data_IF_596763148838
#
_entry.id   IF_596763148838
#
_cell.length_a   1.000
_cell.length_b   1.000
_cell.length_c   1.000
_cell.angle_alpha   90.00
_cell.angle_beta   90.00
_cell.angle_gamma   90.00
#
_symmetry.space_group_name_H-M   'P 1'
#
loop_
_entity.id
_entity.type
_entity.pdbx_description
1 polymer ?
#
# COMPACT_ATOMS: atom_id res chain seq x y z
N UNK A 1 -0.90 -11.28 25.33
CA UNK A 1 -1.24 -10.16 24.18
C UNK A 1 -2.22 -11.02 23.13
N UNK A 2 -3.96 -10.45 22.48
CA UNK A 2 -4.54 -11.10 21.54
C UNK A 2 -4.25 -10.13 19.62
N UNK A 3 -3.58 -10.75 19.07
CA UNK A 3 -3.28 -9.85 17.75
C UNK A 3 -4.79 -10.43 17.04
N UNK A 4 -5.80 -9.87 16.13
CA UNK A 4 -7.02 -9.93 15.54
C UNK A 4 -6.44 -9.80 13.93
N UNK A 5 -6.48 -11.05 13.19
CA UNK A 5 -5.78 -11.17 11.81
C UNK A 5 -4.31 -11.40 11.67
N UNK A 6 -3.96 -12.08 10.40
CA UNK A 6 -2.33 -12.75 10.31
C UNK A 6 -2.01 -12.34 8.96
N UNK A 7 -2.48 -10.77 8.66
CA UNK A 7 -2.22 -10.27 7.23
C UNK A 7 -0.52 -9.70 7.72
N UNK A 8 -0.40 -8.67 6.92
CA UNK A 8 1.16 -7.97 7.15
C UNK A 8 1.18 -7.59 8.56
N UNK A 9 0.41 -6.32 8.95
CA UNK A 9 0.41 -5.49 9.96
C UNK A 9 0.34 -6.44 10.79
N UNK A 10 -0.42 -7.54 11.25
CA UNK A 10 -0.79 -8.40 12.38
C UNK A 10 0.47 -9.27 12.55
N UNK A 11 0.74 -9.57 11.26
CA UNK A 11 2.42 -10.42 11.65
C UNK A 11 3.74 -9.78 12.31
N UNK A 12 3.52 -8.67 11.48
CA UNK A 12 4.17 -7.64 12.24
C UNK A 12 4.62 -7.32 12.75
N UNK A 13 3.42 -6.96 13.71
CA UNK A 13 3.16 -6.32 15.16
C UNK A 13 3.33 -7.54 16.35
N UNK A 14 2.65 -8.73 15.72
CA UNK A 14 3.54 -10.06 16.31
C UNK A 14 4.44 -10.26 16.72
N UNK A 15 5.40 -10.46 15.52
CA UNK A 15 6.63 -10.71 15.52
C UNK A 15 7.51 -9.33 16.28
N UNK A 16 7.38 -8.38 16.21
CA UNK A 16 7.79 -6.99 16.70
C UNK A 16 7.36 -7.21 18.38
N UNK A 17 6.06 -7.29 19.00
CA UNK A 17 5.71 -7.75 20.43
C UNK A 17 7.00 -9.20 20.90
N UNK A 18 6.82 -10.44 19.68
CA UNK A 18 7.09 -11.44 20.73
C UNK A 18 8.75 -11.17 21.21
N UNK A 19 9.93 -10.64 20.33
CA UNK A 19 10.97 -10.08 20.15
C UNK A 19 11.26 -8.96 21.11
N UNK A 20 10.22 -8.59 21.60
CA UNK A 20 10.91 -7.83 23.04
C UNK A 20 9.63 -8.58 24.24
N UNK A 21 9.67 -10.10 24.08
CA UNK A 21 9.28 -10.58 25.16
C UNK A 21 7.95 -10.67 25.79
N UNK A 22 6.97 -10.07 24.45
CA UNK A 22 5.59 -10.20 24.75
C UNK A 22 5.12 -12.12 24.23
N UNK A 23 3.87 -12.67 24.92
CA UNK A 23 3.51 -13.36 24.63
C UNK A 23 1.91 -13.11 23.83
N UNK A 24 2.07 -13.47 22.46
CA UNK A 24 1.29 -13.24 21.69
C UNK A 24 0.12 -14.70 21.24
N UNK A 25 -0.73 -14.29 21.19
CA UNK A 25 -1.98 -14.78 20.67
C UNK A 25 -2.57 -14.58 19.26
N UNK A 26 -2.15 -14.79 17.93
CA UNK A 26 -2.59 -14.21 16.31
C UNK A 26 -3.68 -15.47 16.12
N UNK A 27 -4.83 -14.72 16.21
CA UNK A 27 -6.15 -15.04 15.77
C UNK A 27 -6.94 -14.81 13.80
N UNK A 28 -6.41 -15.81 13.23
CA UNK A 28 -6.62 -16.01 12.23
C UNK A 28 -8.29 -16.45 11.16
N UNK A 29 -9.08 -16.05 10.66
CA UNK A 29 -10.17 -16.65 10.38
C UNK A 29 -9.58 -17.87 9.07
N UNK A 30 -8.74 -17.42 8.36
CA UNK A 30 -8.30 -18.60 7.14
C UNK A 30 -8.02 -19.27 7.68
N UNK A 31 -8.03 -20.78 7.19
CA UNK A 31 -8.23 -21.68 7.54
C UNK A 31 -6.93 -22.08 7.03
N UNK A 32 -6.48 -22.01 5.48
CA UNK A 32 -5.39 -22.59 4.55
C UNK A 32 -3.83 -22.46 5.27
N UNK A 33 -2.81 -22.71 5.33
CA UNK A 33 -1.56 -22.60 5.77
C UNK A 33 -0.92 -22.29 4.53
N UNK A 34 0.18 -21.38 5.10
CA UNK A 34 1.18 -21.40 3.14
C UNK A 34 1.40 -22.75 3.25
N UNK A 35 2.53 -22.70 1.68
CA UNK A 35 2.77 -24.17 1.05
C UNK A 35 4.77 -23.82 1.80
N UNK A 36 4.71 -25.09 1.53
CA UNK A 36 5.89 -24.81 2.11
C UNK A 36 7.08 -24.52 1.10
N UNK A 37 7.04 -24.66 -0.12
CA UNK A 37 7.86 -23.96 -0.97
C UNK A 37 7.29 -22.64 -1.41
N UNK A 38 7.92 -21.37 -1.22
CA UNK A 38 7.53 -20.19 -1.28
C UNK A 38 7.18 -19.81 -2.73
N UNK A 39 7.56 -20.39 -3.51
CA UNK A 39 7.32 -20.32 -4.94
C UNK A 39 5.92 -20.65 -5.42
N UNK A 40 4.92 -21.58 -4.35
CA UNK A 40 4.09 -21.47 -5.02
C UNK A 40 2.82 -21.43 -3.50
N UNK A 41 3.40 -20.12 -2.83
CA UNK A 41 2.88 -19.31 -2.39
C UNK A 41 1.48 -18.37 -3.13
N UNK A 42 1.83 -18.08 -4.52
CA UNK A 42 1.27 -17.41 -5.36
C UNK A 42 0.14 -17.94 -5.72
N UNK A 43 0.15 -19.34 -6.39
CA UNK A 43 -0.65 -20.47 -7.04
C UNK A 43 -1.66 -20.89 -6.11
N UNK A 44 -1.07 -21.41 -4.78
CA UNK A 44 -1.51 -22.46 -4.23
C UNK A 44 -2.31 -21.90 -2.79
N UNK A 45 -1.24 -21.03 -2.38
CA UNK A 45 -2.00 -20.60 -0.97
C UNK A 45 -3.10 -19.63 -1.30
N UNK A 46 -4.28 -19.90 -0.72
CA UNK A 46 -5.70 -19.30 -0.45
C UNK A 46 -5.81 -18.65 1.08
N UNK A 47 -6.16 -16.75 0.85
CA UNK A 47 -6.36 -16.06 2.23
C UNK A 47 -8.02 -15.63 1.41
N UNK A 48 -8.99 -16.15 1.69
CA UNK A 48 -10.42 -15.91 1.51
C UNK A 48 -10.88 -14.36 2.15
N UNK A 49 -10.46 -14.42 3.33
CA UNK A 49 -10.07 -13.17 4.13
C UNK A 49 -9.56 -12.16 4.07
N UNK A 50 -8.84 -12.36 2.98
CA UNK A 50 -8.06 -11.16 2.08
C UNK A 50 -8.24 -11.11 0.47
N UNK A 51 -9.46 -10.04 -0.16
CA UNK A 51 -9.99 -10.10 -1.20
C UNK A 51 -8.84 -9.74 -2.31
N UNK A 52 -7.64 -8.67 -2.02
CA UNK A 52 -6.55 -8.38 -2.39
C UNK A 52 -5.32 -9.25 -2.22
N UNK A 53 -5.37 -10.54 -2.15
CA UNK A 53 -4.58 -10.76 -1.49
C UNK A 53 -3.11 -11.17 -2.52
N UNK A 54 -3.68 -11.51 -3.84
CA UNK A 54 -3.11 -11.88 -5.76
C UNK A 54 -3.06 -10.86 -6.25
N UNK A 55 -3.42 -9.13 -5.73
CA UNK A 55 -3.31 -8.14 -6.87
C UNK A 55 -1.97 -7.44 -6.57
N UNK A 56 -1.66 -6.60 -7.76
CA UNK A 56 -0.23 -5.95 -7.24
C UNK A 56 -0.06 -4.78 -6.01
N UNK A 57 0.94 -5.06 -5.25
CA UNK A 57 1.24 -4.77 -4.26
C UNK A 57 3.13 -3.90 -4.64
N UNK A 58 3.30 -2.43 -4.03
CA UNK A 58 4.28 -2.57 -3.76
C UNK A 58 4.99 -2.16 -2.17
N UNK A 59 6.33 -2.68 -2.63
CA UNK A 59 7.47 -2.83 -0.71
C UNK A 59 8.23 -1.62 -1.11
N UNK A 60 7.32 -0.23 -0.79
CA UNK A 60 8.67 0.66 -0.71
C UNK A 60 9.72 0.48 0.36
N UNK A 61 10.31 1.59 -0.07
CA UNK A 61 11.99 1.65 0.68
C UNK A 61 11.72 1.20 2.49
N UNK A 62 10.70 2.11 2.78
CA UNK A 62 10.13 1.87 4.68
C UNK A 62 10.46 0.77 4.87
N UNK A 63 9.10 -0.01 4.25
CA UNK A 63 8.99 -1.34 4.30
C UNK A 63 10.14 -2.36 4.19
N UNK A 64 11.19 -2.39 3.32
CA UNK A 64 12.40 -2.51 3.40
C UNK A 64 13.26 -2.35 4.36
N UNK A 65 13.10 -1.20 4.84
CA UNK A 65 14.42 -0.70 6.30
C UNK A 65 14.01 -1.77 7.22
N UNK A 66 12.59 -1.08 7.51
CA UNK A 66 11.92 -2.02 8.62
C UNK A 66 12.23 -3.59 8.60
N UNK A 67 11.89 -4.26 7.50
CA UNK A 67 12.57 -5.67 7.95
C UNK A 67 13.85 -5.58 7.86
N UNK A 68 15.03 -4.84 7.95
CA UNK A 68 16.12 -4.86 7.38
C UNK A 68 16.76 -4.64 9.31
N UNK A 69 15.95 -3.75 9.51
CA UNK A 69 15.87 -3.24 11.20
C UNK A 69 15.63 -4.09 12.00
N UNK A 70 14.21 -4.38 12.12
CA UNK A 70 13.16 -5.30 12.77
C UNK A 70 12.85 -6.96 12.57
N UNK A 71 13.06 -7.12 11.38
CA UNK A 71 13.08 -8.43 10.75
C UNK A 71 13.72 -9.13 9.94
N UNK A 72 15.37 -8.75 10.14
CA UNK A 72 16.36 -9.11 9.15
C UNK A 72 16.48 -10.85 8.75
N UNK A 73 15.96 -11.48 9.76
CA UNK A 73 15.61 -12.92 8.89
C UNK A 73 14.36 -13.32 7.99
N UNK A 74 13.53 -12.35 8.07
CA UNK A 74 12.30 -12.14 7.46
C UNK A 74 12.81 -11.92 5.77
N UNK A 75 13.58 -10.48 5.96
CA UNK A 75 14.18 -9.80 4.44
C UNK A 75 15.15 -11.17 3.78
N UNK A 76 16.01 -11.53 4.56
CA UNK A 76 17.08 -12.61 3.78
C UNK A 76 16.32 -13.64 3.25
N UNK A 77 15.21 -14.05 4.15
CA UNK A 77 14.19 -15.57 3.85
C UNK A 77 13.89 -14.94 2.33
N UNK A 78 12.87 -13.95 2.17
CA UNK A 78 12.43 -13.15 1.40
C UNK A 78 13.16 -13.57 0.37
N UNK A 79 14.55 -12.49 0.21
CA UNK A 79 15.78 -13.00 -1.02
C UNK A 79 16.04 -13.60 -1.62
N UNK A 80 16.44 -14.91 -0.61
CA UNK A 80 16.56 -15.96 -1.26
C UNK A 80 15.34 -16.99 -1.79
N UNK A 81 14.10 -16.74 -1.41
CA UNK A 81 12.87 -16.68 -2.25
C UNK A 81 12.80 -16.25 -3.89
N UNK A 82 13.10 -14.96 -3.78
CA UNK A 82 13.61 -14.40 -5.11
C UNK A 82 13.00 -13.25 -5.40
N UNK A 83 12.74 -12.92 -4.05
CA UNK A 83 12.42 -11.19 -3.75
C UNK A 83 14.16 -10.45 -4.09
N UNK A 84 13.49 -9.27 -5.38
CA UNK A 84 14.55 -8.83 -5.25
C UNK A 84 14.71 -6.94 -5.03
N UNK A 85 15.96 -6.32 -4.68
CA UNK A 85 16.31 -4.80 -4.04
C UNK A 85 15.54 -4.63 -5.75
N UNK A 86 15.04 -3.21 -5.09
CA UNK A 86 15.01 -1.87 -6.21
C UNK A 86 15.57 -0.80 -6.08
N UNK A 87 16.53 -0.76 -6.47
CA UNK A 87 17.41 0.49 -5.39
C UNK A 87 17.14 1.85 -6.48
N UNK A 88 16.49 2.66 -5.53
CA UNK A 88 16.14 4.05 -6.35
C UNK A 88 17.27 4.70 -6.34
N UNK A 89 18.31 4.90 -5.70
CA UNK A 89 19.59 5.09 -5.56
C UNK A 89 20.17 5.60 -6.42
N UNK A 90 20.31 4.30 -7.88
CA UNK A 90 20.83 4.59 -8.79
C UNK A 90 20.30 5.26 -9.66
N UNK A 91 19.24 5.89 -9.29
CA UNK A 91 18.97 6.78 -10.15
C UNK A 91 18.68 8.47 -9.86
N UNK A 92 19.55 8.84 -8.79
CA UNK A 92 19.69 9.89 -8.20
C UNK A 92 20.26 10.95 -9.73
N UNK A 93 20.10 12.03 -10.15
CA UNK A 93 21.01 12.84 -11.03
C UNK A 93 22.33 13.21 -10.47
N UNK A 94 23.34 13.14 -10.63
CA UNK A 94 25.20 12.89 -11.17
C UNK A 94 25.35 11.84 -9.70
N UNK A 95 24.16 10.99 -9.50
CA UNK A 95 25.02 9.29 -8.86
C UNK A 95 24.75 9.32 -7.13
N UNK A 96 24.32 8.38 -6.81
CA UNK A 96 24.29 8.03 -5.58
C UNK A 96 25.56 8.58 -4.45
N UNK A 97 25.04 8.97 -3.38
CA UNK A 97 25.63 8.92 -2.25
C UNK A 97 25.70 8.23 -1.00
N UNK A 98 26.67 8.11 0.13
CA UNK A 98 26.05 7.32 1.62
C UNK A 98 24.67 7.73 1.73
N UNK A 99 24.41 8.82 1.65
CA UNK A 99 23.02 9.59 2.50
C UNK A 99 21.62 8.59 1.96
N UNK A 100 22.05 7.62 0.76
CA UNK A 100 20.94 7.24 -0.49
C UNK A 100 20.93 5.69 -0.17
N UNK A 101 21.64 5.35 0.72
CA UNK A 101 21.72 3.80 0.75
C UNK A 101 20.59 2.92 1.48
N UNK A 102 19.53 4.08 2.24
CA UNK A 102 17.92 3.19 2.40
C UNK A 102 17.05 3.28 1.22
N UNK A 103 17.29 3.94 0.13
CA UNK A 103 16.59 4.67 -1.11
C UNK A 103 16.62 3.18 -1.83
N UNK A 104 16.17 2.12 -1.06
CA UNK A 104 15.79 0.67 -1.96
C UNK A 104 14.71 0.21 -2.02
N UNK A 105 13.80 0.18 -2.54
CA UNK A 105 12.85 -1.20 -2.39
C UNK A 105 12.68 -2.42 -2.56
N UNK A 106 11.58 -3.58 -2.53
CA UNK A 106 11.63 -4.67 -2.75
C UNK A 106 10.71 -4.74 -3.97
N UNK A 107 10.73 -5.74 -4.73
CA UNK A 107 10.20 -6.25 -5.58
C UNK A 107 9.60 -8.14 -5.45
N UNK A 108 8.37 -7.91 -5.06
CA UNK A 108 7.87 -9.71 -4.88
C UNK A 108 6.52 -9.37 -4.72
N UNK A 109 5.47 -10.60 -5.12
CA UNK A 109 4.24 -10.40 -4.85
C UNK A 109 4.11 -10.72 -3.63
N UNK A 110 2.28 -10.10 -3.18
CA UNK A 110 2.28 -9.43 -1.81
C UNK A 110 2.26 -11.31 -0.87
N UNK A 111 1.76 -12.62 -1.92
CA UNK A 111 1.24 -14.02 -1.06
C UNK A 111 3.08 -14.51 -0.63
N UNK A 112 4.06 -14.16 -1.61
CA UNK A 112 5.41 -14.24 -1.10
C UNK A 112 5.96 -13.52 -0.09
N UNK A 113 6.09 -12.42 0.40
CA UNK A 113 6.03 -11.19 1.60
C UNK A 113 4.96 -12.07 2.97
N UNK A 114 4.03 -12.00 2.83
CA UNK A 114 3.19 -12.69 3.66
C UNK A 114 3.63 -14.10 4.36
N UNK A 115 4.17 -15.22 3.32
CA UNK A 115 4.81 -16.20 3.21
C UNK A 115 5.91 -15.92 4.42
N UNK A 116 6.69 -15.14 3.96
CA UNK A 116 8.21 -14.75 4.82
C UNK A 116 7.58 -14.20 5.96
N UNK A 117 6.63 -13.60 6.54
CA UNK A 117 6.25 -13.39 7.74
C UNK A 117 5.37 -14.30 8.75
N UNK A 118 4.93 -15.11 7.91
CA UNK A 118 4.04 -16.30 8.31
C UNK A 118 5.05 -17.30 8.94
N UNK A 119 6.17 -17.53 8.05
CA UNK A 119 6.75 -18.58 8.78
C UNK A 119 7.85 -18.26 10.17
N UNK A 120 8.20 -16.99 9.85
CA UNK A 120 8.98 -16.55 10.96
C UNK A 120 7.72 -16.97 12.52
N UNK A 121 7.00 -16.13 12.19
CA UNK A 121 6.18 -16.04 13.36
C UNK A 121 5.60 -17.56 13.87
N UNK A 122 5.48 -18.35 12.62
CA UNK A 122 5.37 -20.02 13.18
C UNK A 122 6.80 -20.76 13.81
N UNK A 123 7.93 -19.92 13.36
CA UNK A 123 9.03 -20.28 14.25
C UNK A 123 9.40 -19.70 15.81
N UNK A 124 8.86 -18.16 15.56
CA UNK A 124 8.37 -17.42 17.27
C UNK A 124 7.80 -18.24 18.16
N UNK A 125 8.83 -18.81 19.33
CA UNK A 125 8.23 -19.66 20.61
C UNK A 125 7.51 -18.58 21.50
N UNK A 126 7.46 -17.46 21.64
CA UNK A 126 6.26 -16.50 21.81
C UNK A 126 4.92 -16.29 21.03
N UNK A 127 5.03 -16.88 20.07
CA UNK A 127 3.81 -16.80 19.45
C UNK A 127 3.19 -17.87 18.79
N UNK A 128 1.83 -17.67 19.35
CA UNK A 128 0.90 -18.85 18.87
C UNK A 128 -0.64 -18.81 18.43
N UNK A 129 -0.18 -19.46 16.98
CA UNK A 129 -1.25 -18.56 15.76
C UNK A 129 -1.90 -19.75 15.90
N UNK A 130 -3.30 -19.28 15.84
CA UNK A 130 -4.45 -19.79 15.93
C UNK A 130 -5.45 -19.59 14.44
N UNK A 131 -5.24 -20.47 13.71
CA UNK A 131 -5.98 -20.70 12.46
C UNK A 131 -7.23 -21.46 12.32
N UNK A 132 -8.53 -20.50 11.79
CA UNK A 132 -9.72 -21.02 11.55
C UNK A 132 -10.90 -20.16 12.59
N UNK A 133 -10.12 -19.31 13.17
CA UNK A 133 -10.59 -18.84 14.21
C UNK A 133 -10.95 -17.41 14.22
N UNK A 134 -12.35 -17.36 14.15
CA UNK A 134 -13.30 -16.06 13.81
C UNK A 134 -13.74 -15.29 14.67
N UNK A 135 -12.86 -13.76 15.34
CA UNK A 135 -13.38 -12.95 16.05
C UNK A 135 -14.63 -12.60 15.86
N UNK A 136 -16.01 -12.56 16.64
CA UNK A 136 -16.99 -11.88 16.33
C UNK A 136 -17.28 -10.79 17.33
N UNK A 137 -16.51 -10.34 18.40
CA UNK A 137 -16.85 -9.18 19.30
C UNK A 137 -15.39 -9.09 20.22
N UNK A 138 -15.76 -8.16 20.98
CA UNK A 138 -14.80 -7.44 22.06
C UNK A 138 -15.28 -7.94 23.99
N UNK A 139 -14.43 -8.52 24.32
CA UNK A 139 -14.57 -8.70 25.84
C UNK A 139 -14.66 -7.53 26.39
N UNK A 140 -14.85 -7.12 27.25
CA UNK A 140 -14.81 -5.37 28.50
C UNK A 140 -14.97 -6.57 29.64
N UNK A 141 -14.57 -5.20 30.84
CA UNK A 141 -14.84 -5.09 31.74
C UNK A 141 -14.68 -3.81 32.11
N UNK A 142 -15.42 -2.98 31.89
CA UNK A 142 -16.03 -1.64 32.50
C UNK A 142 -16.02 -0.63 30.95
N UNK A 143 -15.24 0.22 30.89
CA UNK A 143 -14.46 0.80 29.33
C UNK A 143 -13.36 0.22 29.07
N UNK A 144 -12.81 -0.93 29.66
CA UNK A 144 -11.45 -1.44 29.24
C UNK A 144 -11.46 -2.91 28.45
N UNK A 145 -11.27 -2.81 27.38
CA UNK A 145 -10.83 -4.00 26.25
C UNK A 145 -10.14 -5.19 27.43
N UNK A 146 -10.49 -6.37 27.49
CA UNK A 146 -9.72 -7.62 28.48
C UNK A 146 -9.62 -8.75 27.79
N UNK A 147 -9.79 -8.69 25.68
CA UNK A 147 -10.00 -9.40 25.47
C UNK A 147 -10.90 -9.58 24.26
N UNK A 148 -10.99 -11.05 23.35
CA UNK A 148 -12.35 -10.81 22.53
C UNK A 148 -13.00 -12.05 22.46
N UNK A 149 -14.25 -12.29 22.02
CA UNK A 149 -15.21 -13.03 21.92
C UNK A 149 -14.92 -13.88 20.33
N UNK A 150 -14.58 -15.18 20.86
CA UNK A 150 -14.58 -16.23 19.35
C UNK A 150 -16.03 -16.47 18.91
N UNK A 151 -15.87 -17.00 17.85
CA UNK A 151 -16.78 -18.30 17.19
C UNK A 151 -16.93 -19.39 18.26
N UNK A 152 -18.53 -19.79 18.65
CA UNK A 152 -18.23 -20.88 19.25
C UNK A 152 -18.57 -20.73 20.70
N UNK A 153 -18.25 -19.04 21.24
CA UNK A 153 -18.84 -18.59 22.67
C UNK A 153 -17.66 -18.66 23.64
N UNK A 154 -16.71 -18.49 23.14
CA UNK A 154 -15.39 -18.75 23.84
C UNK A 154 -14.54 -17.23 24.01
N UNK A 155 -14.42 -16.56 25.19
CA UNK A 155 -13.54 -15.37 25.57
C UNK A 155 -11.72 -15.94 25.90
N UNK A 156 -11.22 -15.04 24.54
CA UNK A 156 -9.51 -15.43 24.82
C UNK A 156 -9.43 -13.88 25.74
N UNK A 157 -9.25 -13.97 26.62
CA UNK A 157 -8.48 -13.18 27.54
C UNK A 157 -7.18 -12.57 27.53
N UNK A 158 -6.79 -11.61 27.21
CA UNK A 158 -5.78 -10.46 27.14
C UNK A 158 -5.39 -9.05 27.53
N UNK A 159 -4.18 -8.88 28.24
CA UNK A 159 -3.90 -7.66 28.11
C UNK A 159 -3.85 -6.33 27.91
N UNK A 160 -3.64 -6.53 26.34
CA UNK A 160 -3.80 -6.00 25.12
C UNK A 160 -4.43 -6.84 23.80
N UNK A 161 -5.52 -6.02 23.04
CA UNK A 161 -5.76 -6.49 22.07
C UNK A 161 -5.44 -5.86 20.90
N UNK A 162 -5.24 -6.17 19.63
CA UNK A 162 -4.19 -5.67 18.37
C UNK A 162 -5.70 -5.71 17.20
N UNK A 163 -6.42 -4.81 17.03
CA UNK A 163 -7.44 -5.41 15.66
C UNK A 163 -6.10 -4.74 14.56
N UNK A 164 -5.93 -5.99 13.92
CA UNK A 164 -5.16 -5.97 12.95
C UNK A 164 -6.01 -6.77 12.04
N UNK A 165 -7.57 -6.33 11.07
CA UNK A 165 -8.19 -7.39 10.68
C UNK A 165 -8.52 -6.96 9.22
N UNK A 166 -7.74 -5.47 8.70
CA UNK A 166 -7.69 -4.78 7.95
C UNK A 166 -8.86 -4.55 7.44
N UNK A 167 -9.41 -4.07 5.91
CA UNK A 167 -10.49 -3.71 5.64
C UNK A 167 -12.11 -3.72 6.25
N UNK A 168 -12.24 -5.46 6.08
CA UNK A 168 -12.77 -6.22 7.06
C UNK A 168 -13.33 -5.56 8.71
N UNK A 169 -12.45 -4.85 9.09
CA UNK A 169 -12.80 -4.39 10.48
C UNK A 169 -13.83 -4.25 11.20
N UNK A 170 -14.31 -4.48 12.22
CA UNK A 170 -15.52 -4.50 12.71
C UNK A 170 -15.77 -3.72 14.27
N UNK A 171 -14.39 -2.86 14.32
CA UNK A 171 -14.11 -2.45 15.69
C UNK A 171 -15.37 -1.80 16.06
N UNK A 172 -15.91 -0.40 14.85
CA UNK A 172 -16.60 0.68 14.88
C UNK A 172 -18.26 -0.45 15.44
N UNK A 173 -18.42 -1.46 15.14
CA UNK A 173 -20.27 -1.86 15.44
C UNK A 173 -19.78 -2.75 17.09
N UNK A 174 -18.37 -3.14 17.24
CA UNK A 174 -18.52 -3.62 18.48
C UNK A 174 -18.19 -2.94 19.27
N UNK A 175 -17.80 -1.77 19.63
CA UNK A 175 -17.39 -0.63 20.36
C UNK A 175 -19.13 0.24 20.45
N UNK A 176 -19.43 -0.28 19.81
CA UNK A 176 -21.41 0.31 20.06
C UNK A 176 -21.70 -0.78 20.28
N UNK A 177 -21.57 -2.18 20.39
CA UNK A 177 -22.23 -3.35 21.33
C UNK A 177 -21.83 -3.36 22.79
N UNK A 178 -20.72 -2.71 23.10
CA UNK A 178 -20.87 -2.45 24.14
C UNK A 178 -21.29 -0.90 24.77
N UNK A 179 -21.54 -0.41 24.08
CA UNK A 179 -22.08 1.29 24.61
C UNK A 179 -20.91 1.77 24.87
N UNK A 180 -20.00 1.41 24.05
CA UNK A 180 -18.54 2.90 24.35
C UNK A 180 -18.72 4.19 23.41
N UNK A 181 -17.96 5.10 23.69
CA UNK A 181 -18.44 6.47 22.18
C UNK A 181 -17.82 5.70 21.52
N UNK A 182 -18.53 6.38 20.09
CA UNK A 182 -18.18 6.05 18.61
C UNK A 182 -16.43 6.91 18.40
N UNK A 183 -15.39 6.10 17.59
CA UNK A 183 -14.22 6.65 17.27
C UNK A 183 -14.38 7.49 15.94
N UNK A 184 -13.49 8.52 16.14
CA UNK A 184 -13.45 9.31 14.79
C UNK A 184 -12.77 8.69 13.79
N UNK A 185 -13.47 9.16 12.94
CA UNK A 185 -12.92 8.66 11.04
C UNK A 185 -13.54 9.46 10.58
N UNK A 186 -12.71 9.36 9.33
CA UNK A 186 -13.06 9.78 7.86
C UNK A 186 -13.18 8.58 7.13
N UNK A 187 -13.72 8.60 5.41
CA UNK A 187 -13.87 7.56 4.97
C UNK A 187 -14.34 8.70 3.23
N UNK A 188 -13.85 8.64 2.52
CA UNK A 188 -13.80 9.16 1.01
C UNK A 188 -13.65 7.85 -0.37
N UNK A 189 -14.17 7.75 -1.21
CA UNK A 189 -14.27 6.99 -2.84
C UNK A 189 -12.71 7.40 -2.85
N UNK A 190 -12.25 6.31 -3.48
CA UNK A 190 -10.83 6.45 -4.36
C UNK A 190 -11.10 6.79 -5.64
N UNK A 191 -12.35 6.82 -6.14
CA UNK A 191 -13.00 6.65 -7.85
C UNK A 191 -12.38 6.27 -8.69
N UNK A 192 -11.85 4.91 -8.12
CA UNK A 192 -11.28 4.18 -9.19
C UNK A 192 -11.14 2.76 -9.68
N UNK A 193 -11.18 2.14 -10.43
CA UNK A 193 -11.00 0.83 -10.56
C UNK A 193 -10.28 0.06 -11.37
N UNK A 194 -9.68 -1.07 -10.69
CA UNK A 194 -8.28 -1.59 -11.14
C UNK A 194 -8.54 -3.02 -11.58
N UNK A 195 -7.73 -3.11 -13.26
CA UNK A 195 -7.90 -4.27 -13.43
C UNK A 195 -6.30 -4.64 -13.74
N UNK A 196 -6.42 -5.73 -13.04
CA UNK A 196 -4.72 -6.27 -13.29
C UNK A 196 -4.58 -7.36 -13.67
N UNK A 197 -3.60 -8.14 -14.58
CA UNK A 197 -3.41 -8.95 -15.01
C UNK A 197 -1.46 -9.17 -14.76
N UNK A 198 -1.34 -10.70 -14.83
CA UNK A 198 0.19 -11.26 -14.03
C UNK A 198 0.95 -11.87 -15.15
N UNK A 199 2.29 -11.65 -15.51
CA UNK A 199 2.80 -11.68 -16.86
C UNK A 199 4.34 -12.74 -16.17
N UNK A 200 4.79 -13.96 -16.96
CA UNK A 200 6.11 -14.01 -16.56
C UNK A 200 6.73 -13.83 -17.81
N UNK A 201 8.29 -13.00 -17.67
CA UNK A 201 8.87 -12.88 -18.51
C UNK A 201 10.08 -13.65 -19.23
N UNK A 202 10.43 -13.54 -20.34
CA UNK A 202 11.09 -13.92 -20.69
C UNK A 202 12.66 -14.16 -19.70
N UNK A 203 13.48 -15.35 -19.64
CA UNK A 203 14.66 -14.51 -18.69
C UNK A 203 16.04 -14.01 -19.45
N UNK A 204 15.82 -13.72 -20.61
CA UNK A 204 16.78 -13.23 -21.12
C UNK A 204 16.21 -11.10 -21.24
N UNK A 205 15.10 -11.17 -21.22
CA UNK A 205 14.46 -9.45 -21.16
C UNK A 205 14.69 -9.13 -19.97
N UNK A 206 15.60 -8.37 -19.93
CA UNK A 206 15.55 -7.00 -18.89
C UNK A 206 14.11 -5.86 -18.61
N UNK A 207 13.87 -5.91 -17.53
CA UNK A 207 12.58 -5.56 -16.86
C UNK A 207 12.93 -3.62 -16.42
N UNK A 208 12.27 -3.07 -17.47
CA UNK A 208 12.35 -1.44 -17.81
C UNK A 208 12.15 -0.71 -16.32
N UNK A 209 13.48 -0.83 -15.54
CA UNK A 209 13.42 0.09 -14.65
C UNK A 209 13.42 1.59 -14.80
N UNK A 210 14.07 1.77 -15.51
CA UNK A 210 14.78 3.23 -15.54
C UNK A 210 13.79 4.19 -15.89
N UNK A 211 12.38 4.09 -16.35
CA UNK A 211 11.27 5.30 -16.58
C UNK A 211 10.55 5.46 -15.30
N UNK A 212 10.65 5.01 -14.40
CA UNK A 212 10.06 4.87 -13.19
C UNK A 212 10.44 4.20 -11.81
N UNK A 213 9.97 4.52 -10.80
CA UNK A 213 10.51 3.84 -9.62
C UNK A 213 10.16 2.54 -9.62
N UNK A 214 9.42 1.63 -10.43
CA UNK A 214 9.04 0.50 -10.23
C UNK A 214 8.52 -0.61 -11.83
N UNK A 215 8.85 0.65 -12.70
CA UNK A 215 8.74 0.52 -13.99
C UNK A 215 7.75 1.04 -14.86
N UNK A 216 7.49 1.03 -16.26
CA UNK A 216 7.01 2.22 -16.94
C UNK A 216 5.25 2.09 -16.29
N UNK A 217 4.90 3.33 -16.38
CA UNK A 217 3.51 3.81 -15.75
C UNK A 217 3.25 5.24 -16.07
N UNK A 218 1.81 5.69 -16.35
CA UNK A 218 1.47 6.47 -16.86
C UNK A 218 -0.01 7.06 -16.79
N UNK A 219 -0.64 7.89 -17.16
CA UNK A 219 -2.18 8.64 -17.19
C UNK A 219 -2.27 8.71 -18.49
N UNK A 220 -3.51 8.77 -18.83
CA UNK A 220 -3.70 9.13 -20.50
C UNK A 220 -4.72 10.06 -20.31
N UNK A 221 -5.15 10.75 -19.49
CA UNK A 221 -6.27 11.51 -19.03
C UNK A 221 -7.64 10.92 -18.78
N UNK A 222 -7.81 9.62 -18.52
CA UNK A 222 -9.00 9.38 -18.53
C UNK A 222 -8.98 7.73 -18.33
N UNK A 223 -7.45 7.42 -18.39
CA UNK A 223 -7.37 6.03 -17.65
C UNK A 223 -6.24 6.18 -17.19
N UNK A 224 -5.22 5.18 -15.94
CA UNK A 224 -3.97 4.88 -15.74
C UNK A 224 -3.40 3.84 -15.91
N UNK A 225 -2.26 3.60 -16.19
CA UNK A 225 -1.40 2.00 -16.19
C UNK A 225 -0.31 2.16 -15.39
N UNK A 226 0.03 0.95 -14.72
CA UNK A 226 1.21 0.70 -13.64
C UNK A 226 1.61 -0.56 -14.38
N UNK A 227 3.00 -1.11 -13.95
CA UNK A 227 3.45 -1.98 -14.15
C UNK A 227 4.32 -2.28 -13.12
N UNK A 228 4.16 -3.67 -12.44
CA UNK A 228 4.83 -3.68 -11.12
C UNK A 228 5.61 -5.21 -11.10
N UNK A 229 7.25 -5.14 -10.81
CA UNK A 229 7.87 -6.49 -11.18
C UNK A 229 7.47 -7.11 -9.51
N UNK A 230 7.57 -8.33 -10.03
CA UNK A 230 7.14 -9.16 -9.17
C UNK A 230 8.50 -10.55 -8.70
N UNK A 231 8.88 -11.66 -7.81
CA UNK A 231 9.90 -12.36 -7.66
C UNK A 231 10.10 -13.07 -9.28
N UNK A 232 10.94 -13.45 -8.90
CA UNK A 232 11.51 -14.70 -10.28
C UNK A 232 10.83 -14.28 -11.51
N UNK A 233 10.88 -13.07 -11.94
CA UNK A 233 10.66 -12.24 -13.54
C UNK A 233 9.14 -12.35 -13.55
N UNK A 234 8.45 -12.62 -12.52
CA UNK A 234 7.44 -12.71 -12.48
C UNK A 234 6.87 -10.38 -12.39
N UNK A 235 5.67 -10.45 -13.00
CA UNK A 235 5.37 -8.64 -13.06
C UNK A 235 3.90 -8.99 -13.50
N UNK A 236 3.13 -7.35 -13.16
CA UNK A 236 2.04 -7.49 -13.25
C UNK A 236 1.72 -6.13 -14.14
N UNK A 237 1.01 -5.89 -14.83
CA UNK A 237 0.59 -4.75 -15.36
C UNK A 237 -1.45 -4.43 -14.83
N UNK A 238 -1.03 -3.11 -14.22
CA UNK A 238 -2.79 -3.03 -13.82
C UNK A 238 -2.84 -1.26 -14.58
N UNK A 239 -4.12 -1.99 -15.09
CA UNK A 239 -4.97 -0.84 -15.93
C UNK A 239 -6.42 -0.02 -14.90
N UNK A 240 -5.95 0.82 -14.62
CA UNK A 240 -6.73 2.13 -13.43
C UNK A 240 -7.49 2.77 -14.42
N UNK A 241 -9.19 2.32 -14.56
CA UNK A 241 -10.54 3.63 -15.03
C UNK A 241 -11.28 3.90 -13.79
N UNK A 242 -11.95 4.75 -14.59
CA UNK A 242 -13.04 5.37 -13.72
C UNK A 242 -14.27 4.81 -13.28
N UNK A 243 -15.09 4.25 -12.20
CA UNK A 243 -16.03 3.31 -12.04
C UNK A 243 -17.11 4.10 -12.87
N UNK A 244 -17.42 4.93 -13.09
CA UNK A 244 -18.14 5.93 -13.78
C UNK A 244 -18.55 5.35 -15.70
N UNK A 245 -16.84 5.05 -15.71
CA UNK A 245 -17.29 4.75 -17.45
C UNK A 245 -17.34 3.04 -17.76
N UNK A 246 -18.39 2.81 -18.62
CA UNK A 246 -19.08 1.56 -18.45
C UNK A 246 -18.35 1.03 -19.52
N UNK A 247 -17.92 1.71 -20.86
CA UNK A 247 -17.33 1.40 -21.73
C UNK A 247 -16.00 0.98 -21.48
N UNK A 248 -15.27 1.30 -20.62
CA UNK A 248 -13.96 0.79 -19.72
C UNK A 248 -13.83 -0.16 -19.30
N UNK A 249 -15.54 -0.56 -18.63
CA UNK A 249 -15.18 -1.91 -18.04
C UNK A 249 -14.78 -3.39 -19.07
N UNK A 250 -15.44 -3.09 -20.01
CA UNK A 250 -14.73 -3.86 -20.75
C UNK A 250 -13.28 -5.08 -20.63
N UNK A 251 -13.06 -3.95 -19.99
CA UNK A 251 -11.09 -4.31 -19.96
C UNK A 251 -10.96 -5.63 -18.67
N UNK A 252 -11.97 -5.81 -17.95
CA UNK A 252 -12.20 -7.10 -17.08
C UNK A 252 -12.47 -8.42 -18.00
N UNK A 253 -12.65 -8.07 -19.44
CA UNK A 253 -12.37 -9.11 -20.11
C UNK A 253 -11.11 -9.24 -20.93
N UNK A 254 -10.02 -10.93 -20.69
CA UNK A 254 -8.81 -10.89 -21.17
C UNK A 254 -8.42 -10.43 -22.56
N UNK A 255 -9.26 -10.28 -23.79
CA UNK A 255 -8.70 -9.62 -24.90
C UNK A 255 -8.95 -8.52 -24.96
N UNK A 256 -9.65 -7.74 -24.34
CA UNK A 256 -10.28 -6.28 -24.17
C UNK A 256 -8.77 -5.68 -23.22
N UNK A 257 -8.32 -6.21 -22.38
CA UNK A 257 -7.34 -6.15 -21.22
C UNK A 257 -6.16 -5.99 -22.63
N UNK A 258 -6.18 -7.06 -22.93
CA UNK A 258 -4.45 -7.35 -24.01
C UNK A 258 -4.47 -5.85 -24.60
N UNK A 259 -5.79 -5.96 -26.21
CA UNK A 259 -5.80 -4.85 -26.85
C UNK A 259 -5.31 -3.60 -26.13
N UNK A 260 -5.73 -3.34 -24.86
CA UNK A 260 -5.44 -1.59 -24.22
C UNK A 260 -3.89 -2.23 -23.92
N UNK A 261 -3.34 -3.02 -23.34
CA UNK A 261 -1.95 -3.07 -23.02
C UNK A 261 -1.05 -2.90 -24.39
N UNK A 262 -1.19 -3.51 -25.19
CA UNK A 262 -0.57 -3.53 -26.93
C UNK A 262 -0.83 -1.84 -27.45
N UNK A 263 -1.81 -0.87 -26.85
CA UNK A 263 -2.31 0.45 -27.08
C UNK A 263 -1.36 1.48 -26.93
N UNK A 264 -0.25 0.70 -25.65
CA UNK A 264 0.39 1.54 -24.98
C UNK A 264 1.42 1.78 -25.53
N UNK A 265 2.66 2.26 -25.45
CA UNK A 265 3.77 2.12 -26.23
C UNK A 265 4.77 2.00 -25.02
N UNK A 266 4.95 2.26 -24.17
CA UNK A 266 5.32 2.00 -23.05
C UNK A 266 5.91 0.48 -22.42
N UNK A 267 4.37 -0.77 -22.70
CA UNK A 267 4.02 -1.58 -22.08
C UNK A 267 4.45 -2.59 -23.17
N UNK A 268 4.41 -2.18 -24.44
CA UNK A 268 4.50 -3.46 -25.99
C UNK A 268 5.85 -4.00 -25.37
N UNK A 269 6.87 -3.42 -25.31
CA UNK A 269 8.19 -4.22 -25.33
C UNK A 269 8.07 -5.64 -23.93
N UNK A 270 6.99 -5.12 -22.76
CA UNK A 270 6.98 -6.16 -21.65
C UNK A 270 6.33 -7.38 -21.72
N UNK A 271 5.26 -6.49 -22.84
CA UNK A 271 3.68 -7.66 -22.76
C UNK A 271 4.54 -8.46 -24.72
N UNK A 272 5.27 -8.08 -25.51
CA UNK A 272 5.88 -8.88 -26.43
C UNK A 272 7.02 -9.75 -26.08
N UNK A 273 7.77 -9.51 -24.95
CA UNK A 273 8.59 -10.85 -24.17
C UNK A 273 7.97 -11.30 -22.90
N UNK A 274 6.88 -11.80 -22.97
CA UNK A 274 5.97 -12.13 -21.43
C UNK A 274 5.16 -13.27 -22.11
N UNK A 275 4.61 -13.87 -21.36
CA UNK A 275 3.26 -14.92 -21.27
C UNK A 275 2.31 -14.69 -19.86
N UNK A 276 1.28 -14.55 -20.14
CA UNK A 276 -0.06 -14.21 -19.10
C UNK A 276 0.27 -15.33 -18.34
N UNK A 277 -0.08 -15.11 -17.15
CA UNK A 277 0.00 -16.36 -15.96
C UNK A 277 -1.44 -16.16 -15.32
N UNK A 278 -2.21 -15.24 -15.02
CA UNK A 278 -3.40 -15.35 -14.80
C UNK A 278 -4.70 -14.38 -15.56
N UNK A 279 -6.16 -15.00 -15.39
CA UNK A 279 -7.10 -13.69 -15.60
C UNK A 279 -7.05 -12.80 -15.02
N UNK A 280 -7.64 -11.80 -15.60
CA UNK A 280 -7.51 -10.62 -15.59
C UNK A 280 -8.41 -10.15 -14.17
N UNK A 281 -7.40 -9.42 -12.84
CA UNK A 281 -7.67 -9.70 -11.44
C UNK A 281 -8.62 -8.30 -11.03
N UNK A 282 -9.85 -8.33 -10.66
CA UNK A 282 -10.33 -6.90 -10.78
C UNK A 282 -10.42 -6.53 -9.02
N UNK A 283 -10.17 -5.10 -8.61
CA UNK A 283 -10.09 -4.56 -7.36
C UNK A 283 -11.09 -2.97 -7.52
N UNK A 284 -12.55 -2.87 -6.96
CA UNK A 284 -13.49 -1.74 -7.23
C UNK A 284 -14.03 -1.48 -5.54
N UNK A 285 -14.39 -0.75 -5.45
CA UNK A 285 -15.10 -0.04 -4.00
C UNK A 285 -13.90 0.46 -3.20
N UNK A 286 -13.22 0.81 -3.50
CA UNK A 286 -11.91 1.40 -2.74
C UNK A 286 -12.17 2.73 -2.02
N UNK A 287 -11.69 2.47 -0.90
CA UNK A 287 -11.82 4.16 -0.11
C UNK A 287 -10.52 4.29 0.42
N UNK A 288 -10.50 5.64 1.06
CA UNK A 288 -9.22 5.95 1.96
C UNK A 288 -10.40 6.45 3.03
N UNK A 289 -9.46 5.84 4.33
CA UNK A 289 -9.97 5.48 5.30
C UNK A 289 -9.21 5.89 6.52
N UNK A 290 -9.68 6.77 8.01
CA UNK A 290 -8.74 6.75 8.71
C UNK A 290 -9.94 6.65 9.96
N UNK A 291 -9.01 6.47 10.95
CA UNK A 291 -9.67 5.89 12.67
C UNK A 291 -8.93 6.66 13.52
N UNK A 292 -9.23 7.20 14.63
CA UNK A 292 -8.93 7.22 16.17
C UNK A 292 -9.49 6.93 16.79
N UNK A 293 -9.32 6.18 17.73
CA UNK A 293 -9.60 5.83 19.27
C UNK A 293 -9.69 6.88 19.83
N UNK A 294 -9.10 7.83 19.97
CA UNK A 294 -8.79 9.35 20.78
C UNK A 294 -9.85 10.16 20.45
N UNK A 295 -10.99 10.63 21.19
CA UNK A 295 -11.80 11.92 20.97
C UNK A 295 -11.61 12.72 21.69
N UNK A 296 -11.40 14.56 21.37
CA UNK A 296 -11.35 15.10 22.50
C UNK A 296 -10.31 14.95 24.08
N UNK A 297 -9.33 14.10 22.88
CA UNK A 297 -7.99 14.25 24.19
C UNK A 297 -8.45 12.63 25.19
N UNK A 298 -9.67 12.27 25.16
CA UNK A 298 -9.41 11.25 26.43
C UNK A 298 -9.53 9.87 24.99
N UNK A 299 -9.40 8.39 25.32
CA UNK A 299 -9.33 7.04 24.69
C UNK A 299 -10.77 6.86 24.67
N UNK A 300 -11.52 7.00 24.03
CA UNK A 300 -13.04 6.14 23.58
C UNK A 300 -12.76 4.50 24.40
N UNK A 301 -12.06 4.06 24.30
CA UNK A 301 -11.62 2.88 25.14
C UNK A 301 -9.85 2.37 25.83
N UNK A 302 -9.67 1.67 26.24
CA UNK A 302 -8.47 1.06 26.44
C UNK A 302 -8.31 -0.25 26.74
N UNK A 303 -7.06 -1.26 26.47
CA UNK A 303 -6.85 -2.41 26.23
C UNK A 303 -6.81 -2.43 24.55
N UNK A 304 -6.87 -2.05 24.15
CA UNK A 304 -7.16 -2.58 22.20
C UNK A 304 -6.12 -0.89 21.48
N UNK A 305 -5.62 -1.60 20.77
CA UNK A 305 -5.03 -0.80 19.15
C UNK A 305 -5.01 -1.52 17.97
N UNK A 306 -5.03 -0.31 17.12
CA UNK A 306 -5.79 -0.65 15.93
C UNK A 306 -4.56 -0.50 14.87
N UNK A 307 -4.43 -1.52 14.04
CA UNK A 307 -3.41 -1.61 12.87
C UNK A 307 -3.96 -1.34 11.86
N UNK A 308 -2.74 -1.32 10.42
CA UNK A 308 -3.23 -1.48 8.94
C UNK A 308 -4.47 -1.15 8.64
N UNK A 309 -5.11 -1.57 7.78
CA UNK A 309 -6.01 -1.16 7.01
C UNK A 309 -7.30 -1.00 7.75
N UNK A 310 -7.18 -1.65 9.27
CA UNK A 310 -8.42 -1.28 9.94
C UNK A 310 -8.10 -0.11 10.73
N UNK A 311 -7.31 0.55 10.53
CA UNK A 311 -6.65 2.41 11.01
C UNK A 311 -6.69 3.16 9.94
N UNK A 312 -5.95 2.40 8.58
CA UNK A 312 -5.46 3.42 7.78
C UNK A 312 -5.25 2.94 6.20
N UNK A 313 -6.64 3.21 5.59
CA UNK A 313 -6.34 3.26 4.19
C UNK A 313 -6.34 3.83 3.45
N UNK A 314 -5.11 4.19 2.40
CA UNK A 314 -4.92 4.53 1.04
C UNK A 314 -5.32 4.27 -0.13
N UNK A 315 -5.36 5.09 -1.21
CA UNK A 315 -5.45 4.22 -2.53
C UNK A 315 -4.02 3.42 -2.64
N UNK A 316 -4.04 2.16 -2.83
CA UNK A 316 -3.75 1.01 -3.87
C UNK A 316 -2.53 1.92 -4.44
N UNK A 317 -2.46 2.86 -5.61
CA UNK A 317 -1.79 3.22 -6.35
C UNK A 317 -0.74 3.81 -5.84
N UNK A 318 -0.48 3.76 -4.79
CA UNK A 318 0.18 4.53 -4.11
C UNK A 318 1.26 3.78 -3.36
N UNK A 319 0.82 2.30 -3.33
CA UNK A 319 1.89 1.47 -2.43
C UNK A 319 2.05 1.32 -0.94
N UNK A 320 1.37 2.65 -0.33
CA UNK A 320 1.99 2.99 1.23
C UNK A 320 1.62 1.96 1.95
N UNK A 321 0.40 1.03 1.79
CA UNK A 321 -0.44 0.50 3.12
C UNK A 321 0.21 -0.66 3.23
N UNK A 322 0.93 -1.36 2.80
CA UNK A 322 1.99 -2.65 3.39
C UNK A 322 2.50 -1.92 4.36
N UNK A 323 3.60 -0.87 4.02
CA UNK A 323 4.61 0.20 4.60
C UNK A 323 3.81 0.16 5.61
N UNK A 324 3.10 1.22 5.65
CA UNK A 324 1.95 2.02 6.87
C UNK A 324 1.61 0.60 8.12
N UNK A 325 1.25 0.01 7.42
CA UNK A 325 1.07 -1.58 8.04
C UNK A 325 1.82 -2.03 8.80
N UNK A 326 2.81 -1.97 8.38
CA UNK A 326 3.85 -3.12 9.15
C UNK A 326 4.44 -2.00 10.17
N UNK A 327 4.94 -0.40 9.75
CA UNK A 327 5.19 0.65 10.59
C UNK A 327 4.71 0.99 11.75
N UNK A 328 3.36 0.70 11.76
CA UNK A 328 2.33 0.86 12.96
C UNK A 328 2.33 -0.52 13.86
N UNK A 329 2.51 -1.58 13.31
CA UNK A 329 2.83 -2.96 14.32
C UNK A 329 4.24 -2.65 15.39
N UNK A 330 5.43 -2.22 14.07
CA UNK A 330 6.67 -2.62 15.02
C UNK A 330 6.95 -0.95 15.94
N UNK A 331 5.99 -0.04 15.61
CA UNK A 331 5.62 1.21 16.84
C UNK A 331 4.78 1.26 17.62
N UNK A 332 3.63 0.41 17.42
CA UNK A 332 2.50 -0.58 18.36
C UNK A 332 3.89 -0.98 19.66
N UNK A 333 4.88 -1.64 19.17
CA UNK A 333 5.42 -2.81 20.03
C UNK A 333 6.22 -1.81 20.78
N UNK A 334 7.08 -0.83 20.41
CA UNK A 334 8.11 0.12 21.21
C UNK A 334 7.37 0.61 22.17
N UNK A 335 5.63 1.26 22.00
CA UNK A 335 5.10 1.99 23.05
C UNK A 335 4.51 0.83 24.34
N UNK A 336 4.40 -0.15 23.60
CA UNK A 336 3.74 -1.18 24.91
C UNK A 336 5.47 -1.41 25.43
N UNK A 337 6.27 -1.46 24.96
CA UNK A 337 7.85 -1.52 26.04
C UNK A 337 7.38 -0.11 27.13
N UNK A 338 7.00 1.37 26.49
CA UNK A 338 7.61 2.73 27.36
C UNK A 338 6.73 2.48 28.00
N UNK A 339 5.44 2.36 27.73
CA UNK A 339 4.06 2.42 28.65
C UNK A 339 3.74 1.20 29.73
N UNK A 340 3.98 0.03 29.45
CA UNK A 340 3.61 -0.75 30.51
C UNK A 340 2.38 -1.18 30.58
N UNK A 341 1.91 -1.19 31.64
CA UNK A 341 0.60 -1.50 32.23
C UNK A 341 -0.42 0.11 31.99
N UNK A 342 -0.01 1.13 31.63
CA UNK A 342 -0.50 2.10 31.77
C UNK A 342 -1.21 2.32 30.19
N UNK A 343 -2.61 1.73 30.27
CA UNK A 343 -3.23 1.46 29.12
C UNK A 343 -3.41 3.05 28.54
N UNK A 344 -3.95 3.96 29.47
CA UNK A 344 -4.13 5.27 28.69
C UNK A 344 -3.22 5.66 28.54
N UNK A 345 -2.02 5.86 28.75
CA UNK A 345 -0.49 6.68 28.20
C UNK A 345 -0.75 5.52 26.89
N UNK A 346 -0.39 4.60 26.95
CA UNK A 346 -0.20 4.19 25.82
C UNK A 346 -1.28 4.16 24.31
N UNK A 347 -2.67 4.27 24.97
CA UNK A 347 -4.07 4.73 24.03
C UNK A 347 -3.55 6.02 23.21
N UNK A 348 -3.20 7.12 24.14
CA UNK A 348 -2.42 8.69 23.73
C UNK A 348 -1.32 8.68 23.21
N UNK A 349 -0.59 7.81 23.40
CA UNK A 349 0.80 7.79 22.29
C UNK A 349 0.49 7.35 21.40
N UNK A 350 -0.36 5.99 21.04
CA UNK A 350 -0.54 5.73 19.87
C UNK A 350 -1.40 6.67 19.12
N UNK A 351 -2.53 6.97 19.93
CA UNK A 351 -2.88 8.09 18.78
C UNK A 351 -2.04 9.26 18.14
N UNK A 352 -1.17 9.69 18.89
CA UNK A 352 -0.20 11.05 18.47
C UNK A 352 0.86 10.44 17.54
N UNK A 353 1.36 9.21 17.75
CA UNK A 353 2.75 8.96 17.17
C UNK A 353 2.41 8.28 16.04
N UNK A 354 1.05 7.29 15.88
CA UNK A 354 0.61 6.58 14.81
C UNK A 354 -0.30 6.86 14.41
N UNK A 355 -1.44 7.22 14.88
CA UNK A 355 -2.13 7.51 14.26
C UNK A 355 -2.52 9.06 13.42
N UNK A 356 -2.33 9.84 14.16
CA UNK A 356 -2.02 11.34 13.74
C UNK A 356 -0.99 11.11 12.29
N UNK A 357 0.28 10.68 12.74
CA UNK A 357 0.74 9.84 11.62
C UNK A 357 0.37 9.38 10.30
N UNK A 358 -0.52 8.43 10.60
CA UNK A 358 -0.74 7.98 9.07
C UNK A 358 -1.84 8.73 8.92
N UNK A 359 -2.57 9.29 9.26
CA UNK A 359 -3.92 10.46 9.17
C UNK A 359 -3.17 11.50 7.90
N UNK A 360 -2.28 11.83 8.10
CA UNK A 360 -1.39 12.82 7.17
C UNK A 360 -1.40 12.14 5.35
N UNK A 361 -1.22 10.73 5.83
CA UNK A 361 -1.24 9.84 4.19
C UNK A 361 -2.89 9.78 3.79
N UNK A 362 -3.31 9.54 4.53
CA UNK A 362 -4.71 9.71 4.38
C UNK A 362 -5.24 10.75 3.43
N UNK A 363 -5.01 12.12 4.26
CA UNK A 363 -5.24 13.12 3.38
C UNK A 363 -4.15 13.11 2.23
N UNK A 364 -3.57 12.69 2.10
CA UNK A 364 -2.65 13.12 1.12
C UNK A 364 -3.28 12.31 -0.25
N UNK A 365 -4.23 11.01 0.14
CA UNK A 365 -4.09 9.88 -0.47
C UNK A 365 -5.17 10.51 -0.88
N UNK A 366 -6.14 10.90 -0.75
CA UNK A 366 -7.69 11.57 -0.40
C UNK A 366 -7.38 12.49 -1.61
N UNK A 367 -6.58 13.60 -1.38
CA UNK A 367 -6.44 14.83 -2.19
C UNK A 367 -6.14 14.27 -3.73
N UNK A 368 -4.87 13.39 -4.01
CA UNK A 368 -4.49 13.05 -5.10
C UNK A 368 -5.70 12.21 -5.99
N UNK A 369 -6.25 11.60 -5.35
CA UNK A 369 -7.64 10.71 -5.83
C UNK A 369 -8.33 11.84 -6.03
N UNK A 370 -8.60 12.90 -5.04
CA UNK A 370 -9.58 14.11 -6.16
C UNK A 370 -9.08 14.73 -7.41
N UNK A 371 -7.82 14.92 -7.16
CA UNK A 371 -7.28 15.55 -8.79
C UNK A 371 -7.06 14.66 -9.43
N UNK A 372 -7.18 13.38 -9.73
CA UNK A 372 -7.17 12.06 -10.54
C UNK A 372 -8.80 12.19 -11.26
N UNK A 373 -9.44 11.95 -10.14
CA UNK A 373 -11.12 12.21 -10.78
C UNK A 373 -11.37 13.34 -11.20
N UNK A 374 -10.98 14.60 -11.05
CA UNK A 374 -11.63 15.94 -11.68
C UNK A 374 -10.77 15.88 -13.16
N UNK A 375 -9.47 15.51 -13.34
CA UNK A 375 -9.09 15.43 -14.34
C UNK A 375 -9.66 14.09 -15.16
N UNK A 376 -9.80 12.93 -15.13
CA UNK A 376 -10.45 11.97 -15.66
C UNK A 376 -12.38 11.91 -15.83
N UNK A 377 -12.57 13.21 -15.10
CA UNK A 377 -14.21 14.33 -16.12
C UNK A 377 -13.47 14.91 -16.60
N UNK A 378 -12.58 15.60 -17.48
CA UNK A 378 -11.98 16.09 -18.03
C UNK A 378 -12.38 17.79 -17.86
N UNK A 379 -12.06 18.02 -16.38
CA UNK A 379 -12.17 18.98 -15.97
C UNK A 379 -10.76 20.28 -15.96
N UNK A 380 -10.79 21.65 -16.52
CA UNK A 380 -10.17 21.90 -16.81
C UNK A 380 -9.01 22.27 -15.59
N UNK A 381 -7.57 22.06 -15.43
CA UNK A 381 -6.99 22.33 -14.17
C UNK A 381 -6.81 23.97 -14.07
N UNK A 382 -6.94 24.58 -12.81
CA UNK A 382 -7.28 26.04 -12.31
C UNK A 382 -5.75 26.70 -13.08
N UNK A 383 -5.87 27.82 -13.15
CA UNK A 383 -4.80 28.65 -13.78
C UNK A 383 -3.65 28.50 -13.09
N UNK A 384 -3.55 28.55 -11.82
CA UNK A 384 -2.49 28.32 -10.77
C UNK A 384 -2.27 26.60 -10.60
N UNK A 385 -2.50 25.47 -11.58
CA UNK A 385 -2.38 24.05 -10.34
C UNK A 385 -1.02 23.76 -10.76
N UNK A 386 -0.02 24.27 -11.40
CA UNK A 386 1.27 24.18 -11.54
C UNK A 386 2.39 25.22 -10.81
N UNK A 387 1.70 26.10 -10.19
CA UNK A 387 2.15 27.11 -9.71
C UNK A 387 2.44 26.59 -7.90
N UNK A 388 3.25 26.99 -7.02
CA UNK A 388 3.61 26.27 -5.65
C UNK A 388 2.45 26.19 -5.36
N UNK A 389 2.22 25.34 -4.29
CA UNK A 389 0.51 25.20 -3.70
C UNK A 389 -0.32 24.42 -4.64
N UNK A 390 -0.05 24.67 -5.94
CA UNK A 390 -1.07 24.59 -6.65
C UNK A 390 -1.64 22.56 -6.89
N UNK A 391 -2.51 22.04 -6.78
CA UNK A 391 -2.77 20.99 -7.26
C UNK A 391 -2.06 20.12 -7.98
N UNK A 392 -1.43 20.10 -8.58
CA UNK A 392 -1.04 19.58 -9.70
C UNK A 392 1.10 19.71 -9.36
N UNK A 393 0.92 20.81 -8.72
CA UNK A 393 2.74 20.54 -8.52
C UNK A 393 3.57 19.73 -8.03
N UNK A 394 2.64 19.11 -6.68
CA UNK A 394 3.30 17.60 -6.44
C UNK A 394 4.01 16.65 -7.02
N UNK A 395 2.50 16.54 -8.18
CA UNK A 395 2.39 15.22 -8.62
C UNK A 395 2.58 15.72 -10.09
N UNK A 396 3.16 16.58 -10.71
CA UNK A 396 3.52 17.15 -12.34
C UNK A 396 4.80 17.82 -12.47
N UNK A 397 4.97 19.02 -11.10
CA UNK A 397 6.12 20.28 -11.71
C UNK A 397 7.39 19.17 -10.76
N UNK A 398 7.19 18.71 -9.23
CA UNK A 398 8.53 18.36 -8.60
C UNK A 398 8.64 16.76 -9.67
N UNK A 399 8.16 15.82 -9.99
CA UNK A 399 8.73 14.75 -10.69
C UNK A 399 9.29 14.90 -12.23
N UNK A 400 8.70 16.55 -12.40
CA UNK A 400 9.21 16.90 -13.95
C UNK A 400 10.76 17.15 -13.43
N UNK A 401 11.00 18.12 -12.76
CA UNK A 401 12.41 18.93 -11.82
C UNK A 401 13.42 17.43 -11.82
N UNK A 402 12.68 16.34 -10.49
CA UNK A 402 13.37 15.37 -10.30
C UNK A 402 14.66 14.68 -10.69
N UNK A 403 13.97 15.26 -12.33
CA UNK A 403 15.19 14.71 -13.18
C UNK A 403 15.97 14.72 -13.78
N UNK A 404 16.56 16.02 -13.47
CA UNK A 404 17.81 16.40 -13.41
C UNK A 404 18.56 16.99 -12.45
N UNK A 405 17.60 17.25 -11.27
CA UNK A 405 17.89 17.95 -9.69
C UNK A 405 18.14 16.45 -8.74
N UNK A 406 19.32 16.77 -7.97
CA UNK A 406 19.26 15.13 -7.32
C UNK A 406 18.41 15.91 -6.01
N UNK A 407 18.68 16.54 -5.18
CA UNK A 407 17.63 17.33 -3.79
C UNK A 407 16.32 17.23 -3.92
N UNK A 408 15.96 17.31 -5.17
CA UNK A 408 14.12 17.32 -5.50
C UNK A 408 14.19 15.80 -5.41
N UNK A 409 15.13 15.12 -6.23
CA UNK A 409 15.08 13.78 -6.54
C UNK A 409 15.20 12.78 -5.35
N UNK A 410 15.56 13.33 -4.15
CA UNK A 410 15.81 12.43 -2.68
C UNK A 410 14.58 13.14 -2.49
N UNK A 411 14.34 13.72 -2.60
CA UNK A 411 13.25 14.63 -1.23
C UNK A 411 11.93 13.87 -2.01
N UNK A 412 11.91 13.59 -3.11
CA UNK A 412 10.54 13.58 -3.50
C UNK A 412 10.61 11.53 -3.49
N UNK A 413 11.69 11.10 -3.62
CA UNK A 413 11.63 9.49 -3.79
C UNK A 413 11.49 9.59 -2.44
N UNK A 414 12.25 9.71 -1.42
CA UNK A 414 11.58 9.57 0.08
C UNK A 414 10.84 10.05 0.41
N UNK A 415 9.73 10.89 0.43
CA UNK A 415 8.63 11.14 0.44
C UNK A 415 7.31 10.32 -0.28
N UNK A 416 7.37 9.52 -1.19
CA UNK A 416 6.66 8.49 -1.64
C UNK A 416 6.94 7.04 -1.30
N UNK A 417 8.27 6.87 -0.50
CA UNK A 417 8.66 5.43 -0.26
C UNK A 417 8.79 5.96 1.44
N UNK A 418 7.88 7.24 1.86
CA UNK A 418 7.69 7.24 3.33
C UNK A 418 8.90 7.21 4.42
N UNK A 419 9.74 7.22 3.79
CA UNK A 419 10.84 7.72 4.65
C UNK A 419 10.87 8.72 4.81
N UNK A 420 10.41 9.81 4.66
CA UNK A 420 10.11 11.15 5.77
C UNK A 420 8.64 11.16 5.24
N UNK A 421 8.20 12.65 6.51
CA UNK A 421 6.63 12.29 6.50
C UNK A 421 6.27 13.37 5.29
N UNK A 422 5.50 12.94 5.16
CA UNK A 422 4.28 13.50 3.89
C UNK A 422 4.11 14.69 3.42
N UNK A 423 4.48 15.48 4.38
CA UNK A 423 4.61 17.27 4.42
C UNK A 423 5.49 17.68 3.91
N UNK A 424 6.56 17.11 4.27
CA UNK A 424 7.86 17.71 4.44
C UNK A 424 8.22 18.23 3.13
N UNK A 425 8.46 17.60 2.38
CA UNK A 425 8.71 18.12 1.07
C UNK A 425 7.61 19.36 0.44
N UNK A 426 6.07 19.13 0.95
CA UNK A 426 5.30 20.29 0.23
C UNK A 426 5.73 21.48 1.23
N UNK A 427 6.49 21.71 2.50
CA UNK A 427 6.23 22.32 3.18
C UNK A 427 7.91 23.17 2.84
N UNK A 428 8.97 22.98 1.93
CA UNK A 428 9.58 22.93 1.76
C UNK A 428 10.26 24.07 0.51
N UNK A 429 9.69 25.44 0.95
CA UNK A 429 9.06 26.13 -0.21
C UNK A 429 10.62 26.61 -0.90
N UNK A 430 11.83 26.78 -0.26
CA UNK A 430 13.23 26.84 -1.59
C UNK A 430 13.29 25.49 -2.48
N UNK A 431 13.10 24.29 -1.78
CA UNK A 431 12.93 22.84 -3.13
C UNK A 431 11.93 23.35 -4.12
N UNK A 432 10.73 23.45 -3.55
CA UNK A 432 9.79 24.15 -4.41
C UNK A 432 9.61 25.29 -5.32
N UNK A 433 10.39 26.13 -5.00
CA UNK A 433 10.49 27.10 -5.82
C UNK A 433 11.27 26.86 -7.01
N UNK A 434 12.46 26.20 -6.27
CA UNK A 434 13.83 25.77 -7.62
C UNK A 434 13.09 24.40 -8.55
N UNK A 435 12.12 24.17 -7.77
CA UNK A 435 11.69 23.07 -9.05
C UNK A 435 10.61 23.75 -10.00
N UNK A 436 9.80 24.65 -9.47
CA UNK A 436 9.14 25.75 -10.44
C UNK A 436 10.13 26.32 -11.69
N UNK A 437 11.19 26.51 -11.03
CA UNK A 437 12.51 27.11 -12.13
C UNK A 437 12.49 26.27 -13.00
N UNK A 438 13.30 25.07 -12.68
CA UNK A 438 13.23 23.98 -13.52
C UNK A 438 12.05 23.30 -14.66
N UNK A 439 10.93 23.13 -13.97
CA UNK A 439 9.98 22.88 -14.70
C UNK A 439 9.95 23.90 -16.26
N UNK A 440 9.44 25.25 -15.92
CA UNK A 440 9.87 26.05 -16.40
C UNK A 440 10.38 26.03 -17.73
N UNK A 441 11.75 26.11 -17.15
CA UNK A 441 12.88 26.11 -18.19
C UNK A 441 12.94 24.56 -19.08
N UNK A 442 12.52 23.65 -18.57
CA UNK A 442 12.38 22.17 -19.60
C UNK A 442 11.44 22.42 -20.04
N UNK A 443 10.22 23.40 -19.90
CA UNK A 443 9.06 23.75 -20.90
C UNK A 443 9.35 24.52 -22.11
N UNK A 444 10.01 25.52 -21.60
CA UNK A 444 9.97 26.72 -22.29
C UNK A 444 10.52 26.35 -24.20
N UNK A 445 9.37 26.40 -24.82
CA UNK A 445 9.54 26.28 -26.08
C UNK A 445 9.00 25.25 -26.29
N UNK A 446 8.79 23.98 -25.90
CA UNK A 446 8.90 22.85 -25.88
C UNK A 446 8.00 22.28 -26.78
N UNK A 447 7.90 21.23 -27.84
CA UNK A 447 6.41 21.11 -28.16
C UNK A 447 5.74 19.95 -27.26
N UNK A 448 4.08 20.48 -27.64
CA UNK A 448 3.05 19.31 -26.64
C UNK A 448 3.84 18.09 -26.64
N UNK A 449 3.51 18.23 -25.38
CA UNK A 449 4.14 16.30 -24.81
C UNK A 449 3.85 15.08 -26.16
N UNK A 450 4.81 14.22 -26.15
CA UNK A 450 3.78 12.64 -27.13
C UNK A 450 2.89 12.37 -26.19
N UNK A 451 1.79 12.65 -26.32
CA UNK A 451 0.71 11.27 -26.11
C UNK A 451 1.09 10.10 -25.25
N UNK A 452 1.08 9.69 -24.23
CA UNK A 452 1.56 8.64 -23.13
C UNK A 452 1.26 6.99 -24.14
N UNK A 453 0.01 7.41 -24.63
CA UNK A 453 -0.67 6.62 -25.34
C UNK A 453 -1.42 7.09 -26.00
N UNK A 454 -2.95 6.18 -27.20
CA UNK A 454 -4.02 6.58 -27.59
C UNK A 454 -5.39 7.53 -26.93
N UNK A 455 -5.90 8.36 -27.41
CA UNK A 455 -7.06 8.66 -26.75
C UNK A 455 -8.18 8.21 -26.82
N UNK A 456 -9.20 8.46 -25.75
CA UNK A 456 -10.18 6.93 -25.24
C UNK A 456 -11.24 6.75 -26.56
N UNK A 457 -11.48 7.45 -27.86
CA UNK A 457 -12.25 7.08 -28.25
C UNK A 457 -11.26 6.00 -29.40
N UNK A 458 -10.07 6.23 -29.82
CA UNK A 458 -8.91 5.05 -30.16
C UNK A 458 -8.97 3.86 -29.51
N UNK A 459 -8.86 4.11 -27.90
CA UNK A 459 -8.72 3.01 -27.12
C UNK A 459 -9.87 2.18 -27.13
N UNK A 460 -11.42 2.93 -27.19
CA UNK A 460 -12.60 1.85 -27.45
C UNK A 460 -13.16 0.96 -28.57
N UNK A 461 -12.35 2.00 -29.47
CA UNK A 461 -11.91 1.19 -31.36
C UNK A 461 -11.50 -0.02 -31.26
N UNK A 462 -10.62 -0.17 -30.33
CA UNK A 462 -9.50 -1.30 -30.38
C UNK A 462 -10.03 -2.51 -29.17
N UNK A 463 -10.79 -1.77 -28.61
CA UNK A 463 -11.72 -2.68 -27.47
C UNK A 463 -12.31 -3.31 -28.01
N UNK A 464 -13.41 -2.46 -28.96
CA UNK A 464 -14.45 -3.23 -29.57
C UNK A 464 -13.99 -3.95 -31.06
N UNK A 465 -12.76 -4.24 -31.27
CA UNK A 465 -12.44 -4.95 -32.43
C UNK A 465 -12.26 -6.63 -31.95
N UNK A 466 -12.33 -6.58 -30.64
CA UNK A 466 -12.10 -8.16 -29.71
C UNK A 466 -12.49 -8.22 -29.12
N UNK A 467 -14.24 -7.66 -28.90
CA UNK A 467 -14.96 -7.86 -27.64
C UNK A 467 -16.38 -7.47 -28.81
N UNK A 468 -16.72 -7.82 -29.71
CA UNK A 468 -17.98 -7.56 -29.96
C UNK A 468 -18.80 -7.20 -29.17
N UNK A 469 -20.03 -6.32 -28.98
CA UNK A 469 -21.37 -5.59 -28.20
C UNK A 469 -22.09 -6.97 -28.29
#
# INVERSE_FOLDING_TARGET
MAVIGAGVAGLGASLALARRGHTVTVLERDRPRPPADPRAAFADWERPGVPHFRLPHLFLALGRVLLEHELPDVLAELQAAGAADVPFRDRVPGGPTAADADLVGLACRRPLFEWGLRRAAEREPRITLRAGVRVEGLAAAGSRIIGVRSQGGGAILADLVVDASGRGSRIRPWLAELQLPEPRGESDPCGVIYHSRYFQRDATFEYPTQQSLFGPRGDLGYMGFATFPGENGSWCLALSVPPWDDELRAIRRAPAFMAVARAIPAVVPLIDASVPTTDVLLMGELRNRTLSLVTDGQPVTTGICVVGDALTQTDPSFGWGLSIGLQQGITLAALVDRHGADLRALALAFDDEVAAWSAAYYRASRDMDRGRTSAWHGDAPPADAFAVGGPLFISVVVPSAARTDAEIFRAATRRNNLLDPVDRLPSDRTLLERAAVIFAEQHRGAPAATPVGPDRATMLARIGEVVPG
#
